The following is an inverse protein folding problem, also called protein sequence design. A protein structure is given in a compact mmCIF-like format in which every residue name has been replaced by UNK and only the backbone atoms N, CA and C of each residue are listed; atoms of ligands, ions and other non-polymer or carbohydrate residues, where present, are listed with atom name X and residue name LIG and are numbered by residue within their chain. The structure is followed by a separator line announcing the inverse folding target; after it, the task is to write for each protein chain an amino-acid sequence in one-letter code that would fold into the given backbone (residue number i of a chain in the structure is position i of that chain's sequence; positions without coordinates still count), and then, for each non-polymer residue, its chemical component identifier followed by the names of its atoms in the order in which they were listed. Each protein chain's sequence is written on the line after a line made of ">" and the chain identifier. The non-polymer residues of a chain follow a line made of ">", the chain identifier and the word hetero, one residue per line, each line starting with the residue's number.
data_IF_099546795267
#
_entry.id   IF_099546795267
#
_cell.length_a   1.000
_cell.length_b   1.000
_cell.length_c   1.000
_cell.angle_alpha   90.00
_cell.angle_beta   90.00
_cell.angle_gamma   90.00
#
_symmetry.space_group_name_H-M   'P 1'
#
loop_
_entity.id
_entity.type
_entity.pdbx_description
1 polymer ?
#
# COMPACT_ATOMS: atom_id res chain seq x y z
N UNK A 1 0.11 -70.35 37.42
CA UNK A 1 0.72 -70.36 36.19
C UNK A 1 -0.19 -70.00 35.67
N UNK A 2 -0.30 -68.28 35.24
CA UNK A 2 0.10 -67.55 33.73
C UNK A 2 -1.10 -67.75 32.67
N UNK A 3 -2.21 -66.82 32.08
CA UNK A 3 -1.90 -65.60 31.96
C UNK A 3 -2.83 -64.68 32.00
N UNK A 4 -2.52 -63.24 32.04
CA UNK A 4 -3.54 -62.13 31.58
C UNK A 4 -3.94 -61.86 30.62
N UNK A 5 -5.03 -61.46 29.73
CA UNK A 5 -4.87 -61.19 28.63
C UNK A 5 -5.73 -59.78 28.49
N UNK A 6 -3.96 -58.90 28.91
CA UNK A 6 -4.00 -57.48 28.92
C UNK A 6 -4.48 -57.34 27.11
N UNK A 7 -5.89 -56.58 27.01
CA UNK A 7 -5.95 -55.79 25.64
C UNK A 7 -5.41 -54.86 25.83
N UNK A 8 -4.41 -54.85 25.01
CA UNK A 8 -3.43 -53.39 24.87
C UNK A 8 -4.65 -51.91 23.85
N UNK A 9 -4.42 -51.34 25.11
CA UNK A 9 -5.19 -50.43 24.29
C UNK A 9 -3.85 -49.57 23.30
N UNK A 10 -3.82 -49.68 22.25
CA UNK A 10 -3.16 -48.94 20.93
C UNK A 10 -3.54 -47.42 21.52
N UNK A 11 -3.02 -46.51 22.74
CA UNK A 11 -3.05 -45.21 22.45
C UNK A 11 -2.47 -44.80 21.13
N UNK A 12 -2.71 -44.38 20.11
CA UNK A 12 -2.38 -43.61 19.06
C UNK A 12 -1.59 -42.42 19.94
N UNK A 13 0.04 -42.43 19.52
CA UNK A 13 0.55 -41.65 19.67
C UNK A 13 0.31 -40.03 18.75
N UNK A 14 -0.70 -38.64 19.31
CA UNK A 14 -1.18 -38.36 18.89
C UNK A 14 0.03 -37.09 19.08
N UNK A 15 1.39 -37.40 17.85
CA UNK A 15 2.04 -36.27 17.85
C UNK A 15 1.78 -35.23 17.96
N UNK A 16 1.65 -34.04 18.79
CA UNK A 16 1.07 -33.09 18.86
C UNK A 16 2.20 -31.93 17.85
N UNK A 17 1.66 -32.03 16.44
CA UNK A 17 2.24 -30.97 15.44
C UNK A 17 2.97 -29.87 16.43
N UNK A 18 3.89 -29.21 16.40
CA UNK A 18 4.46 -28.36 17.37
C UNK A 18 4.01 -26.96 16.49
N UNK A 19 3.09 -26.42 16.92
CA UNK A 19 1.98 -25.61 16.91
C UNK A 19 2.74 -24.13 16.40
N UNK A 20 2.22 -23.84 15.51
CA UNK A 20 3.28 -22.71 14.41
C UNK A 20 3.76 -21.91 15.15
N UNK A 21 5.17 -21.38 14.86
CA UNK A 21 5.79 -20.17 15.89
C UNK A 21 5.18 -19.02 16.58
N UNK A 22 4.03 -18.74 15.49
CA UNK A 22 3.44 -17.84 15.75
C UNK A 22 2.13 -18.07 16.92
N UNK A 23 1.41 -19.15 16.63
CA UNK A 23 0.50 -19.46 17.84
C UNK A 23 1.69 -19.71 18.83
N UNK A 24 2.77 -20.27 19.05
CA UNK A 24 3.14 -20.02 20.52
C UNK A 24 3.96 -18.97 20.64
N UNK A 25 3.86 -17.94 19.83
CA UNK A 25 4.49 -16.14 20.16
C UNK A 25 3.14 -15.37 20.67
N UNK A 26 1.80 -15.94 19.99
CA UNK A 26 0.85 -14.65 20.20
C UNK A 26 -0.37 -15.59 20.72
N UNK A 27 -0.93 -15.51 21.94
CA UNK A 27 -2.15 -16.22 22.36
C UNK A 27 -3.33 -16.07 20.99
N UNK A 28 -4.08 -16.89 20.78
CA UNK A 28 -5.04 -17.22 19.82
C UNK A 28 -6.02 -16.24 19.55
N UNK A 29 -6.55 -14.91 20.73
CA UNK A 29 -6.83 -14.06 21.05
C UNK A 29 -6.40 -13.02 20.59
N UNK A 30 -4.83 -12.60 20.75
CA UNK A 30 -4.24 -11.38 20.35
C UNK A 30 -3.77 -11.97 18.58
N UNK A 31 -4.15 -13.14 17.81
CA UNK A 31 -3.93 -13.54 16.61
C UNK A 31 -5.42 -13.09 16.06
N UNK A 32 -6.30 -13.02 16.75
CA UNK A 32 -7.90 -12.08 15.80
C UNK A 32 -8.12 -11.03 15.93
N UNK A 33 -7.04 -10.40 16.90
CA UNK A 33 -7.31 -8.45 17.14
C UNK A 33 -6.39 -8.36 15.73
N UNK A 34 -5.41 -9.29 15.60
CA UNK A 34 -4.02 -8.52 14.79
C UNK A 34 -4.55 -9.22 13.28
N UNK A 35 -5.33 -10.03 13.26
CA UNK A 35 -6.09 -10.12 11.70
C UNK A 35 -7.10 -9.25 11.50
N UNK A 36 -8.22 -8.57 12.42
CA UNK A 36 -9.03 -8.12 12.22
C UNK A 36 -7.97 -6.70 11.85
N UNK A 37 -6.93 -6.26 12.69
CA UNK A 37 -6.28 -5.02 12.40
C UNK A 37 -5.67 -5.34 10.97
N UNK A 38 -4.90 -5.69 10.45
CA UNK A 38 -4.60 -6.02 9.25
C UNK A 38 -5.35 -5.81 7.88
N UNK A 39 -6.83 -6.61 8.35
CA UNK A 39 -8.01 -6.52 7.62
C UNK A 39 -7.92 -4.48 6.91
N UNK A 40 -8.18 -4.03 8.44
CA UNK A 40 -8.56 -2.92 8.70
C UNK A 40 -7.53 -2.03 7.83
N UNK A 41 -6.22 -1.80 7.99
CA UNK A 41 -5.31 -1.68 7.07
C UNK A 41 -5.21 -1.51 5.87
N UNK A 42 -5.47 -3.19 5.49
CA UNK A 42 -5.22 -3.45 4.12
C UNK A 42 -6.46 -2.54 3.52
N UNK A 43 -8.04 -2.79 3.55
CA UNK A 43 -9.01 -1.59 3.46
C UNK A 43 -8.43 -0.65 3.19
N UNK A 44 -7.94 0.47 4.93
CA UNK A 44 -7.25 1.49 3.97
C UNK A 44 -6.44 2.12 3.03
N UNK A 45 -5.42 1.14 3.19
CA UNK A 45 -4.50 1.04 1.97
C UNK A 45 -5.19 1.15 0.51
N UNK A 46 -6.15 0.21 0.09
CA UNK A 46 -7.00 0.28 -1.15
C UNK A 46 -7.58 1.63 -1.60
N UNK A 47 -8.20 2.09 -0.20
CA UNK A 47 -9.26 3.54 -0.51
C UNK A 47 -8.20 4.49 -0.14
N UNK A 48 -7.11 4.42 0.06
CA UNK A 48 -6.33 5.60 -0.12
C UNK A 48 -5.72 5.32 -1.94
N UNK A 49 -5.21 3.95 -2.40
CA UNK A 49 -4.71 4.23 -3.89
C UNK A 49 -6.12 4.35 -4.67
N UNK A 50 -7.42 4.28 -4.11
CA UNK A 50 -8.50 4.58 -5.09
C UNK A 50 -8.49 5.68 -5.18
N UNK A 51 -8.50 6.25 -4.39
CA UNK A 51 -8.37 8.06 -3.98
C UNK A 51 -7.00 8.85 -5.22
N UNK A 52 -5.93 7.81 -5.45
CA UNK A 52 -5.10 8.52 -5.49
C UNK A 52 -5.27 8.63 -7.29
N UNK A 53 -6.15 6.94 -7.47
CA UNK A 53 -6.20 6.57 -8.92
C UNK A 53 -7.06 7.46 -9.95
N UNK A 54 -7.62 7.65 -8.56
CA UNK A 54 -9.13 8.98 -8.99
C UNK A 54 -8.28 10.30 -9.87
N UNK A 55 -7.51 10.89 -8.89
CA UNK A 55 -6.68 12.04 -9.21
C UNK A 55 -5.95 12.09 -10.77
N UNK A 56 -5.43 10.78 -10.80
CA UNK A 56 -4.60 10.93 -11.96
C UNK A 56 -5.98 10.59 -13.53
N UNK A 57 -6.72 9.84 -12.96
CA UNK A 57 -8.02 9.68 -14.42
C UNK A 57 -8.37 11.27 -14.53
N UNK A 58 -8.94 12.44 -13.02
CA UNK A 58 -9.12 12.96 -13.78
C UNK A 58 -8.01 14.03 -14.49
N UNK A 59 -6.82 14.10 -14.17
CA UNK A 59 -5.78 14.76 -15.08
C UNK A 59 -5.90 14.41 -16.24
N UNK A 60 -6.23 13.27 -16.94
CA UNK A 60 -6.24 12.94 -17.48
C UNK A 60 -7.57 13.20 -18.44
N UNK A 61 -8.67 13.41 -18.04
CA UNK A 61 -10.00 13.57 -18.69
C UNK A 61 -10.06 15.14 -19.14
N UNK A 62 -9.33 16.12 -17.66
CA UNK A 62 -9.02 17.25 -17.99
C UNK A 62 -8.16 17.85 -19.48
N UNK A 63 -6.90 17.01 -19.40
CA UNK A 63 -6.01 17.24 -19.97
C UNK A 63 -6.80 17.28 -21.89
N UNK A 64 -7.57 16.07 -21.88
CA UNK A 64 -8.38 15.73 -23.17
C UNK A 64 -9.36 16.82 -23.29
N UNK A 65 -9.90 17.09 -22.46
CA UNK A 65 -10.74 18.40 -22.51
C UNK A 65 -10.63 19.90 -22.90
N UNK A 66 -9.57 19.75 -22.34
CA UNK A 66 -8.66 21.22 -22.44
C UNK A 66 -8.30 21.41 -24.43
N UNK A 67 -7.16 20.18 -24.17
CA UNK A 67 -6.67 20.38 -25.49
C UNK A 67 -7.50 20.18 -26.93
N UNK A 68 -8.72 19.83 -26.70
CA UNK A 68 -9.96 19.23 -27.65
C UNK A 68 -10.42 21.07 -27.80
N UNK A 69 -10.69 21.66 -26.93
CA UNK A 69 -10.86 22.88 -26.96
C UNK A 69 -10.17 23.99 -27.24
N UNK A 70 -9.13 23.93 -26.92
CA UNK A 70 -8.05 24.80 -27.32
C UNK A 70 -7.82 24.60 -29.23
N UNK A 71 -7.83 23.30 -29.76
CA UNK A 71 -7.87 23.44 -30.78
C UNK A 71 -9.31 23.35 -32.09
N UNK A 72 -10.00 23.85 -31.01
CA UNK A 72 -11.79 23.71 -31.41
C UNK A 72 -11.46 25.77 -31.81
N UNK A 73 -10.85 26.13 -30.73
CA UNK A 73 -11.02 27.80 -30.90
C UNK A 73 -10.08 27.97 -31.14
N UNK A 74 -9.54 28.71 -32.39
CA UNK A 74 -8.69 29.57 -33.39
C UNK A 74 -7.80 30.36 -32.36
N UNK A 75 -7.99 31.16 -31.53
CA UNK A 75 -7.28 31.91 -31.02
C UNK A 75 -6.91 31.14 -29.30
N UNK A 76 -7.32 30.32 -29.01
CA UNK A 76 -7.86 29.65 -27.55
C UNK A 76 -6.74 29.02 -27.11
N UNK A 77 -5.75 28.28 -27.95
CA UNK A 77 -4.80 27.80 -27.97
C UNK A 77 -3.61 28.40 -26.70
N UNK A 78 -2.97 30.05 -27.35
CA UNK A 78 -2.33 30.52 -26.33
C UNK A 78 -2.78 30.63 -24.87
N UNK A 79 -3.90 30.48 -24.44
CA UNK A 79 -4.32 30.89 -22.95
C UNK A 79 -4.46 29.34 -22.17
N UNK A 80 -5.57 28.60 -23.18
CA UNK A 80 -5.98 27.61 -22.67
C UNK A 80 -4.78 26.37 -22.31
N UNK A 81 -4.00 26.20 -23.19
CA UNK A 81 -2.79 25.07 -23.17
C UNK A 81 -2.09 25.60 -21.41
N UNK A 82 -1.71 26.92 -21.73
CA UNK A 82 -0.40 27.79 -20.20
C UNK A 82 -1.62 26.97 -18.82
N UNK A 83 -2.88 27.31 -19.12
CA UNK A 83 -4.13 27.04 -17.78
C UNK A 83 -4.02 25.12 -17.73
N UNK A 84 -3.75 24.71 -18.78
CA UNK A 84 -3.59 23.20 -18.91
C UNK A 84 -2.42 22.76 -17.66
N UNK A 85 -1.39 23.14 -18.09
CA UNK A 85 -0.13 23.10 -18.09
C UNK A 85 -0.39 23.41 -15.78
N UNK A 86 -1.32 24.57 -15.31
CA UNK A 86 -1.68 24.95 -14.11
C UNK A 86 -2.04 23.76 -13.99
N UNK A 87 -3.24 23.77 -13.97
CA UNK A 87 -4.10 22.39 -13.94
C UNK A 87 -3.30 21.49 -13.35
N UNK A 88 -2.59 20.66 -14.29
CA UNK A 88 -1.98 19.72 -14.19
C UNK A 88 -1.06 19.71 -13.35
N UNK A 89 -0.44 21.49 -12.66
CA UNK A 89 0.38 21.12 -11.76
C UNK A 89 -0.10 21.17 -10.39
N UNK A 90 -1.26 21.19 -10.48
CA UNK A 90 -2.02 21.61 -9.14
C UNK A 90 -2.57 20.17 -8.67
N UNK A 91 -3.10 19.22 -9.72
CA UNK A 91 -3.33 17.93 -9.32
C UNK A 91 -2.13 17.16 -9.10
N UNK A 92 -1.28 17.13 -9.85
CA UNK A 92 -0.11 16.80 -8.74
C UNK A 92 0.78 17.35 -7.67
N UNK A 93 0.58 18.13 -7.16
CA UNK A 93 0.55 18.64 -6.15
C UNK A 93 -0.48 18.01 -4.93
N UNK A 94 -1.57 17.80 -5.43
CA UNK A 94 -2.74 17.14 -4.65
C UNK A 94 -2.41 16.14 -4.59
N UNK A 95 -1.99 15.35 -5.91
CA UNK A 95 -1.80 13.58 -5.80
C UNK A 95 -0.62 13.05 -4.99
N UNK A 96 0.54 14.39 -4.89
CA UNK A 96 1.95 13.86 -4.17
C UNK A 96 1.58 14.12 -2.62
N UNK A 97 0.95 14.78 -1.88
CA UNK A 97 0.26 15.08 -0.82
C UNK A 97 -0.54 13.83 -0.14
N UNK A 98 -1.76 13.51 -1.42
CA UNK A 98 -2.26 12.31 -1.25
C UNK A 98 -1.29 10.77 -1.22
N UNK A 99 -0.13 10.75 -1.96
CA UNK A 99 0.96 10.18 -1.98
C UNK A 99 1.73 9.51 -0.76
N UNK A 100 2.20 10.71 -0.01
CA UNK A 100 2.58 10.21 1.24
C UNK A 100 1.89 9.92 2.65
N UNK A 101 0.83 9.83 2.06
CA UNK A 101 -0.55 9.26 3.01
C UNK A 101 -0.60 7.80 2.64
N UNK A 102 -0.80 7.29 1.44
CA UNK A 102 -0.85 6.02 1.24
C UNK A 102 0.94 5.49 1.38
N UNK A 103 1.96 5.92 1.39
CA UNK A 103 3.36 5.55 1.50
C UNK A 103 3.56 4.98 2.92
N UNK A 104 2.91 5.55 4.11
CA UNK A 104 2.53 5.26 5.25
C UNK A 104 1.90 3.73 5.39
N UNK A 105 0.62 4.20 4.71
CA UNK A 105 -0.42 2.88 4.91
C UNK A 105 0.67 1.78 4.58
N UNK A 106 0.53 1.79 3.04
CA UNK A 106 1.65 0.27 2.34
C UNK A 106 2.64 -0.14 2.95
N UNK A 107 3.37 1.08 4.02
CA UNK A 107 4.55 0.18 4.83
C UNK A 107 4.09 -0.39 5.68
N UNK A 108 2.61 0.32 6.69
CA UNK A 108 2.31 -0.88 7.34
C UNK A 108 1.70 -2.07 7.06
N UNK A 109 1.34 -2.10 6.38
CA UNK A 109 0.44 -3.54 5.84
C UNK A 109 1.85 -3.97 5.40
N UNK A 110 3.10 -3.80 4.08
CA UNK A 110 3.71 -4.71 4.00
C UNK A 110 4.84 -5.17 4.97
N UNK A 111 5.04 -3.86 6.72
CA UNK A 111 5.53 -4.90 7.99
C UNK A 111 4.82 -6.14 8.24
N UNK A 112 3.28 -5.61 8.10
CA UNK A 112 2.91 -6.91 8.63
C UNK A 112 2.46 -8.29 7.82
N UNK A 113 2.84 -8.32 6.29
CA UNK A 113 2.98 -9.18 5.92
C UNK A 113 4.08 -9.71 5.64
N UNK A 114 5.52 -8.98 5.97
CA UNK A 114 6.55 -9.76 6.18
C UNK A 114 6.68 -10.56 7.33
N UNK A 115 5.93 -9.91 8.97
CA UNK A 115 6.25 -10.95 9.94
C UNK A 115 5.43 -11.36 10.95
N UNK A 116 4.02 -11.33 10.10
CA UNK A 116 2.95 -11.82 10.52
C UNK A 116 2.96 -13.21 9.53
N UNK A 117 2.42 -12.54 8.33
CA UNK A 117 2.13 -13.77 6.86
C UNK A 117 3.40 -14.83 6.52
N UNK A 118 4.08 -13.50 6.31
CA UNK A 118 5.55 -15.01 5.75
C UNK A 118 6.09 -16.24 6.86
N UNK A 119 5.79 -15.79 8.06
CA UNK A 119 5.72 -17.11 9.41
C UNK A 119 5.03 -17.92 9.40
N UNK A 120 3.96 -17.78 9.04
CA UNK A 120 2.79 -18.18 9.16
C UNK A 120 2.89 -19.46 7.91
N UNK A 121 2.96 -18.85 6.64
CA UNK A 121 3.17 -19.88 5.79
C UNK A 121 4.56 -20.66 5.49
N UNK A 122 5.72 -19.78 5.89
CA UNK A 122 6.99 -20.97 5.79
C UNK A 122 7.15 -21.86 6.99
N UNK A 123 6.44 -21.73 8.52
CA UNK A 123 6.75 -22.54 9.40
C UNK A 123 8.10 -22.68 10.19
N UNK A 124 9.55 -22.79 9.06
CA UNK A 124 10.75 -23.66 9.42
C UNK A 124 11.35 -22.39 9.38
N UNK A 125 11.62 -21.17 9.08
CA UNK A 125 12.43 -20.06 9.34
C UNK A 125 12.42 -19.25 10.66
N UNK A 126 13.52 -19.09 11.04
CA UNK A 126 13.39 -18.10 12.40
C UNK A 126 12.95 -16.86 11.86
N UNK A 127 11.74 -16.98 12.82
CA UNK A 127 11.04 -15.41 12.84
C UNK A 127 12.03 -14.34 12.79
N UNK A 128 12.31 -13.62 11.83
CA UNK A 128 12.86 -12.37 11.95
C UNK A 128 12.88 -11.52 13.23
N UNK A 129 13.77 -11.67 14.09
CA UNK A 129 14.06 -10.68 15.17
C UNK A 129 14.38 -10.06 15.28
N UNK A 130 13.76 -9.16 14.44
CA UNK A 130 14.05 -7.67 14.63
C UNK A 130 13.15 -6.56 15.57
N UNK A 131 13.75 -5.40 15.78
CA UNK A 131 13.07 -4.76 16.28
C UNK A 131 11.46 -3.60 15.36
N UNK A 132 10.71 -5.10 15.32
CA UNK A 132 10.07 -4.18 13.97
C UNK A 132 8.33 -3.97 15.14
N UNK A 133 8.56 -4.39 16.16
CA UNK A 133 7.22 -4.85 16.78
C UNK A 133 7.29 -3.18 17.34
N UNK A 134 8.81 -2.71 18.09
CA UNK A 134 8.58 -1.40 18.67
C UNK A 134 8.58 -0.31 17.45
N UNK A 135 8.77 -1.11 16.34
CA UNK A 135 8.75 0.56 15.30
C UNK A 135 7.65 0.23 15.15
N UNK A 136 6.89 -0.55 14.93
CA UNK A 136 5.18 -0.89 14.65
C UNK A 136 4.59 0.13 16.07
N UNK A 137 4.60 -0.06 17.02
CA UNK A 137 4.14 0.32 17.71
C UNK A 137 4.32 1.89 18.43
N UNK A 138 5.36 2.05 18.09
CA UNK A 138 5.95 3.56 17.82
C UNK A 138 5.10 4.46 16.83
N UNK A 139 5.13 3.48 15.90
CA UNK A 139 4.62 4.40 14.64
C UNK A 139 3.17 4.44 14.53
N UNK A 140 1.96 3.70 15.31
CA UNK A 140 0.67 3.86 15.94
C UNK A 140 0.71 4.89 16.71
N UNK A 141 1.63 5.11 17.96
CA UNK A 141 1.80 5.81 19.16
C UNK A 141 1.93 7.35 18.36
N UNK A 142 3.11 7.64 17.61
CA UNK A 142 3.51 8.60 17.08
C UNK A 142 3.81 8.24 15.05
N UNK A 143 2.81 8.90 14.29
CA UNK A 143 2.60 8.54 13.20
C UNK A 143 3.86 9.59 12.75
N UNK A 144 4.71 8.97 11.81
CA UNK A 144 5.68 10.20 11.27
C UNK A 144 6.10 9.88 9.89
N UNK A 145 5.77 11.05 9.11
CA UNK A 145 5.66 11.23 7.68
C UNK A 145 7.28 11.01 7.32
N UNK A 146 7.77 9.87 6.74
CA UNK A 146 9.31 9.46 6.25
C UNK A 146 9.65 9.89 5.00
N UNK A 147 8.79 10.11 4.23
CA UNK A 147 8.85 10.63 2.65
C UNK A 147 8.51 12.50 2.77
N UNK A 148 10.04 13.27 2.11
CA UNK A 148 9.67 14.55 2.02
C UNK A 148 8.83 14.88 0.90
N UNK A 149 8.17 15.98 1.22
CA UNK A 149 6.89 16.86 -0.38
C UNK A 149 7.91 16.83 -1.63
N UNK A 150 9.00 17.03 -1.50
CA UNK A 150 9.63 17.13 -2.81
C UNK A 150 10.29 15.63 -3.49
N UNK A 151 10.45 14.83 -3.04
CA UNK A 151 10.51 13.53 -3.59
C UNK A 151 9.38 12.69 -3.81
N UNK A 152 8.47 13.00 -3.44
CA UNK A 152 6.87 13.05 -3.91
C UNK A 152 6.48 12.82 -4.89
N UNK A 153 6.74 14.55 -5.17
CA UNK A 153 6.33 15.27 -5.89
C UNK A 153 7.06 14.53 -7.23
N UNK A 154 8.70 14.38 -7.27
CA UNK A 154 9.30 14.25 -8.26
C UNK A 154 9.07 12.65 -9.05
N UNK A 155 8.98 11.62 -7.83
CA UNK A 155 8.43 10.41 -8.09
C UNK A 155 7.21 9.96 -9.20
N UNK A 156 5.93 10.86 -8.93
CA UNK A 156 5.06 10.88 -9.54
C UNK A 156 5.09 11.77 -10.91
N UNK A 157 5.96 12.63 -10.79
CA UNK A 157 5.90 14.00 -12.01
C UNK A 157 7.01 12.97 -13.09
N UNK A 158 8.06 12.04 -12.73
CA UNK A 158 8.46 11.14 -13.68
C UNK A 158 7.62 9.93 -14.11
N UNK A 159 7.03 9.72 -13.66
CA UNK A 159 5.79 7.97 -13.77
C UNK A 159 5.09 8.66 -14.60
N UNK A 160 4.07 9.80 -14.01
CA UNK A 160 2.70 10.00 -14.71
C UNK A 160 2.78 11.32 -15.16
N UNK A 161 3.10 11.96 -14.51
CA UNK A 161 2.59 13.70 -15.46
C UNK A 161 4.01 13.85 -16.37
N UNK A 162 4.50 13.37 -16.53
CA UNK A 162 6.01 13.69 -17.52
C UNK A 162 4.77 13.89 -18.90
N UNK A 163 4.44 12.59 -19.02
CA UNK A 163 3.81 12.52 -20.48
C UNK A 163 2.16 13.15 -20.50
N UNK A 164 1.92 13.28 -20.05
CA UNK A 164 0.54 14.59 -19.80
C UNK A 164 1.17 15.85 -20.26
N UNK A 165 2.66 16.44 -19.49
CA UNK A 165 2.75 17.74 -19.94
C UNK A 165 3.42 17.89 -21.46
N UNK A 166 4.03 16.57 -21.95
CA UNK A 166 4.32 16.46 -22.92
C UNK A 166 3.25 16.22 -23.99
N UNK A 167 2.06 15.59 -23.54
CA UNK A 167 1.13 16.08 -24.67
C UNK A 167 0.95 17.32 -24.66
N UNK A 168 0.76 18.21 -23.66
CA UNK A 168 0.42 19.48 -23.69
C UNK A 168 1.27 20.16 -24.67
N UNK A 169 2.56 19.94 -24.39
CA UNK A 169 3.83 20.45 -24.83
C UNK A 169 3.87 20.47 -26.36
N UNK A 170 3.42 19.01 -26.88
CA UNK A 170 3.53 18.42 -28.53
C UNK A 170 1.97 19.49 -29.20
N UNK A 171 1.08 19.48 -28.18
CA UNK A 171 -0.21 19.94 -29.07
C UNK A 171 0.32 21.52 -28.71
N UNK A 172 1.05 22.25 -28.41
CA UNK A 172 1.27 23.67 -28.50
C UNK A 172 2.24 23.79 -29.80
N UNK A 173 3.13 22.91 -29.63
CA UNK A 173 4.28 22.76 -31.17
C UNK A 173 3.22 23.09 -32.37
N UNK A 174 2.09 22.17 -32.11
CA UNK A 174 1.21 21.89 -33.44
C UNK A 174 0.87 23.00 -33.61
#
# INVERSE_FOLDING_TARGET
>A
MVSGDEAATTEGAGGVEPASALVQRFPASNLQVLAHFYRGELSRANVWRQRMDATSHWAVVSTMAIVSLAYTSGDGSIVLLPFCCLLLYLLLHIEARRYRYFDVWRMRVRMLEVHLMVPALLQDEPLSEGNWREILCNDLLAPTYKMSRWEAIGRRLSRTYIWLFLIVLGSWLL
#
